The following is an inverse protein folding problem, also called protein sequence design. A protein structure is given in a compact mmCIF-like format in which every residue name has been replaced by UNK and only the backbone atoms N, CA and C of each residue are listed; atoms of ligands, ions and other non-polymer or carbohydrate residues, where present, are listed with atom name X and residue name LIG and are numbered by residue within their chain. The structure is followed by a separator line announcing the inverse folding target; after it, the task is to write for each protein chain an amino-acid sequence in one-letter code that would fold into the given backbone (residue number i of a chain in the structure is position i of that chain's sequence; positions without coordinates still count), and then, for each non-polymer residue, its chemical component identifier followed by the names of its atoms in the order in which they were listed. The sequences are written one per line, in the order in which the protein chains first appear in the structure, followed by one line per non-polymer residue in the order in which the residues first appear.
data_IF_072769618477
#
_entry.id   IF_072769618477
#
_cell.length_a   1.000
_cell.length_b   1.000
_cell.length_c   1.000
_cell.angle_alpha   90.00
_cell.angle_beta   90.00
_cell.angle_gamma   90.00
#
_symmetry.space_group_name_H-M   'P 1'
#
loop_
_entity.id
_entity.type
_entity.pdbx_description
1 polymer ?
#
# COMPACT_ATOMS: atom_id res chain seq x y z
N UNK A 1 8.31 -30.70 -14.55
CA UNK A 1 7.38 -29.92 -14.78
C UNK A 1 7.75 -28.88 -13.27
N UNK A 2 7.92 -27.88 -13.51
CA UNK A 2 7.73 -26.75 -11.82
C UNK A 2 6.12 -26.35 -11.70
N UNK A 3 5.84 -27.44 -10.71
CA UNK A 3 3.99 -27.27 -10.25
C UNK A 3 4.45 -25.89 -10.20
N UNK A 4 3.15 -25.73 -10.76
CA UNK A 4 2.56 -23.61 -10.95
C UNK A 4 1.65 -23.58 -9.58
N UNK A 5 1.65 -22.71 -8.69
CA UNK A 5 1.07 -22.55 -7.90
C UNK A 5 -0.36 -21.10 -8.29
N UNK A 6 -1.28 -21.57 -9.00
CA UNK A 6 -2.16 -20.77 -9.46
C UNK A 6 -3.46 -19.77 -8.30
N UNK A 7 -3.01 -20.86 -7.18
CA UNK A 7 -4.14 -20.53 -6.09
C UNK A 7 -3.20 -19.60 -5.00
N UNK A 8 -2.14 -19.40 -4.93
CA UNK A 8 -1.64 -18.69 -4.21
C UNK A 8 -1.49 -17.20 -4.57
N UNK A 9 -1.02 -17.25 -6.43
CA UNK A 9 -0.80 -16.55 -7.14
C UNK A 9 -2.21 -15.67 -7.19
N UNK A 10 -3.19 -15.97 -7.34
CA UNK A 10 -4.25 -15.25 -6.94
C UNK A 10 -4.84 -14.78 -5.59
N UNK A 11 -4.45 -15.17 -4.64
CA UNK A 11 -4.53 -14.65 -3.50
C UNK A 11 -3.46 -13.34 -2.91
N UNK A 12 -2.75 -13.28 -3.88
CA UNK A 12 -1.15 -12.32 -3.79
C UNK A 12 -1.94 -11.08 -4.64
N UNK A 13 -2.63 -11.37 -5.43
CA UNK A 13 -2.89 -10.08 -6.40
C UNK A 13 -3.99 -9.35 -5.38
N UNK A 14 -4.61 -9.47 -4.42
CA UNK A 14 -5.56 -9.17 -3.72
C UNK A 14 -5.04 -8.33 -2.75
N UNK A 15 -4.14 -8.99 -1.64
CA UNK A 15 -2.88 -8.91 -0.59
C UNK A 15 -1.63 -8.92 -1.49
N UNK A 16 -1.17 -8.30 -1.42
CA UNK A 16 0.49 -9.23 -1.75
C UNK A 16 1.47 -9.64 -0.74
N UNK A 17 1.89 -11.10 -0.59
CA UNK A 17 2.51 -11.32 -0.12
C UNK A 17 1.19 -12.75 0.86
N UNK A 18 -0.12 -12.79 0.70
CA UNK A 18 -0.84 -13.62 1.17
C UNK A 18 -0.54 -15.17 0.14
N UNK A 19 0.08 -15.14 -0.75
CA UNK A 19 0.20 -16.85 -1.27
C UNK A 19 1.74 -17.21 -0.89
N UNK A 20 2.43 -16.35 0.44
CA UNK A 20 3.55 -16.73 0.57
C UNK A 20 3.38 -17.03 2.01
N UNK A 21 2.26 -16.70 2.49
CA UNK A 21 1.57 -17.49 3.83
C UNK A 21 1.39 -19.13 3.22
N UNK A 22 -0.07 -19.23 2.29
CA UNK A 22 -0.11 -19.92 2.08
C UNK A 22 0.71 -21.16 1.72
N UNK A 23 1.94 -20.46 0.95
CA UNK A 23 3.10 -21.54 0.97
C UNK A 23 4.18 -21.81 2.13
N UNK A 24 3.57 -21.36 3.31
CA UNK A 24 4.14 -21.53 4.71
C UNK A 24 5.67 -20.61 4.83
N UNK A 25 5.65 -19.74 3.49
CA UNK A 25 6.76 -19.03 3.33
C UNK A 25 6.44 -17.24 4.22
N UNK A 26 6.40 -17.62 5.68
CA UNK A 26 6.45 -16.44 6.61
C UNK A 26 7.49 -15.31 6.32
N UNK A 27 8.40 -15.57 6.12
CA UNK A 27 9.65 -14.50 6.23
C UNK A 27 9.29 -13.18 4.92
N UNK A 28 9.32 -14.24 4.21
CA UNK A 28 8.89 -13.44 2.78
C UNK A 28 7.74 -12.45 2.60
N UNK A 29 6.65 -12.97 3.29
CA UNK A 29 5.43 -12.96 3.38
C UNK A 29 5.38 -11.38 4.45
N UNK A 30 5.77 -11.48 5.56
CA UNK A 30 6.24 -10.11 6.13
C UNK A 30 6.90 -9.29 5.49
N UNK A 31 8.08 -9.40 4.63
CA UNK A 31 9.18 -8.96 4.16
C UNK A 31 8.45 -7.50 2.91
N UNK A 32 7.63 -8.80 2.50
CA UNK A 32 6.57 -8.17 1.62
C UNK A 32 5.83 -6.20 1.85
N UNK A 33 4.94 -7.21 3.08
CA UNK A 33 4.46 -6.43 3.96
C UNK A 33 5.21 -5.19 4.68
N UNK A 34 6.20 -5.45 5.14
CA UNK A 34 7.15 -4.85 5.57
C UNK A 34 7.36 -3.24 4.80
N UNK A 35 7.78 -3.96 3.72
CA UNK A 35 8.29 -3.02 2.42
C UNK A 35 7.37 -2.28 1.80
N UNK A 36 6.52 -2.98 1.24
CA UNK A 36 5.23 -2.40 0.97
C UNK A 36 4.24 -1.65 1.76
N UNK A 37 4.37 -1.62 3.10
CA UNK A 37 3.56 -0.57 3.87
C UNK A 37 4.50 0.39 4.49
N UNK A 38 5.85 0.30 4.50
CA UNK A 38 6.93 1.58 4.21
C UNK A 38 6.85 2.78 3.24
N UNK A 39 6.85 2.04 1.96
CA UNK A 39 6.57 2.69 0.60
C UNK A 39 5.58 3.38 0.54
N UNK A 40 4.26 2.42 1.26
CA UNK A 40 3.13 3.09 0.90
C UNK A 40 2.64 4.28 1.83
N UNK A 41 3.40 4.29 3.06
CA UNK A 41 3.38 5.18 3.92
C UNK A 41 4.20 6.43 3.53
N UNK A 42 5.53 6.54 3.20
CA UNK A 42 6.21 7.54 2.71
C UNK A 42 5.39 8.09 1.15
N UNK A 43 4.75 7.14 0.66
CA UNK A 43 4.03 8.07 -0.69
C UNK A 43 2.73 8.88 0.20
N UNK A 44 2.13 8.25 0.45
CA UNK A 44 0.96 8.55 1.34
C UNK A 44 1.43 10.17 2.06
N UNK A 45 1.98 9.81 3.41
CA UNK A 45 2.86 10.85 3.84
C UNK A 45 3.46 11.95 2.96
N UNK A 46 4.12 11.48 1.71
CA UNK A 46 5.14 13.13 1.04
C UNK A 46 4.24 13.62 0.13
N UNK A 47 3.05 12.82 -0.20
CA UNK A 47 2.58 13.13 -1.85
C UNK A 47 0.97 13.60 -1.39
N UNK A 48 0.15 12.28 -0.90
CA UNK A 48 -0.94 12.75 -0.65
C UNK A 48 -1.54 13.25 0.07
N UNK A 49 -0.82 13.33 1.41
CA UNK A 49 -1.23 13.90 2.60
C UNK A 49 -1.42 15.39 2.45
N UNK A 50 0.10 16.09 2.10
CA UNK A 50 0.29 17.03 2.15
C UNK A 50 -0.28 17.98 0.97
N UNK A 51 -0.86 17.11 -0.55
CA UNK A 51 -1.54 17.82 -1.23
C UNK A 51 -2.76 17.93 -0.75
N UNK A 52 -3.69 16.67 0.32
CA UNK A 52 -5.04 16.91 0.32
C UNK A 52 -5.04 18.12 1.47
N UNK A 53 -4.23 18.59 2.36
CA UNK A 53 -3.78 19.79 3.76
C UNK A 53 -3.85 20.89 2.44
N UNK A 54 -2.98 20.84 1.52
CA UNK A 54 -3.20 22.10 0.41
C UNK A 54 -4.06 22.45 -0.34
N UNK A 55 -4.93 21.64 -0.88
CA UNK A 55 -5.99 21.33 -1.36
C UNK A 55 -7.18 21.96 -0.10
N UNK A 56 -7.38 21.34 0.58
CA UNK A 56 -7.90 21.89 2.07
C UNK A 56 -7.55 23.48 2.31
N UNK A 57 -6.21 24.00 2.41
CA UNK A 57 -6.30 25.19 2.76
C UNK A 57 -6.85 26.16 1.61
N UNK A 58 -6.79 26.13 0.49
CA UNK A 58 -6.42 26.84 -0.85
C UNK A 58 -8.38 27.34 -0.49
N UNK A 59 -9.03 25.91 -0.71
CA UNK A 59 -10.38 25.89 -0.55
C UNK A 59 -10.75 26.77 0.71
N UNK A 60 -10.20 26.90 1.95
CA UNK A 60 -10.38 27.40 3.36
C UNK A 60 -10.21 29.03 3.36
N UNK A 61 -9.09 29.21 2.56
CA UNK A 61 -8.86 30.65 1.83
C UNK A 61 -9.72 31.44 1.08
N UNK A 62 -10.27 30.83 0.25
CA UNK A 62 -11.46 31.24 -0.88
C UNK A 62 -12.76 31.17 -0.01
N UNK A 63 -13.25 30.45 0.70
CA UNK A 63 -14.00 30.76 1.33
C UNK A 63 -14.38 31.41 2.76
N UNK A 64 -13.19 31.65 3.61
CA UNK A 64 -13.26 32.67 4.60
C UNK A 64 -13.35 34.08 4.51
N UNK A 65 -13.93 34.49 4.94
CA UNK A 65 -14.19 36.25 5.41
C UNK A 65 -12.71 36.80 5.44
N UNK A 66 -12.49 38.04 4.83
CA UNK A 66 -11.72 38.61 5.09
C UNK A 66 -11.13 39.28 6.69
#
# INVERSE_FOLDING_TARGET
MKQTYGLPALLSIFIPGLGQLVKGQFIKAFLIWAIGGVLGFLLAWTLVVPFLIWAWNVYDAYNSPA
#
